data_IF_484208191640
#
_entry.id   IF_484208191640
#
_cell.length_a   1.000
_cell.length_b   1.000
_cell.length_c   1.000
_cell.angle_alpha   90.00
_cell.angle_beta   90.00
_cell.angle_gamma   90.00
#
_symmetry.space_group_name_H-M   'P 1'
#
loop_
_entity.id
_entity.type
_entity.pdbx_description
1 polymer ?
#
# COMPACT_ATOMS: atom_id res chain seq x y z
N UNK A 1 1.24 23.52 -10.28
CA UNK A 1 2.24 24.32 -10.29
C UNK A 1 3.03 23.46 -9.55
N UNK A 2 2.91 22.53 -8.29
CA UNK A 2 3.86 21.74 -7.97
C UNK A 2 4.20 20.60 -8.32
N UNK A 3 3.25 19.48 -9.37
CA UNK A 3 3.37 18.53 -10.15
C UNK A 3 4.42 18.68 -10.82
N UNK A 4 4.77 20.35 -11.42
CA UNK A 4 5.32 20.38 -12.24
C UNK A 4 6.83 20.99 -11.96
N UNK A 5 6.96 21.52 -10.99
CA UNK A 5 8.40 21.53 -10.02
C UNK A 5 8.84 20.62 -9.82
N UNK A 6 8.14 19.36 -9.06
CA UNK A 6 8.95 18.11 -8.95
C UNK A 6 8.88 17.05 -10.29
N UNK A 7 8.01 17.34 -11.47
CA UNK A 7 8.45 17.03 -12.69
C UNK A 7 10.07 17.36 -12.82
N UNK A 8 10.27 18.70 -13.11
CA UNK A 8 11.54 19.32 -13.75
C UNK A 8 12.65 19.11 -12.33
N UNK A 9 12.29 19.08 -11.51
CA UNK A 9 13.66 18.27 -10.52
C UNK A 9 13.94 16.76 -10.71
N UNK A 10 13.37 16.09 -11.42
CA UNK A 10 13.52 14.16 -11.97
C UNK A 10 14.24 14.75 -13.10
N UNK A 11 13.55 15.76 -14.28
CA UNK A 11 14.34 16.09 -15.44
C UNK A 11 15.74 16.60 -15.61
N UNK A 12 16.15 17.60 -14.32
CA UNK A 12 17.61 18.64 -14.50
C UNK A 12 18.78 17.57 -13.24
N UNK A 13 18.21 16.64 -12.39
CA UNK A 13 19.17 15.99 -11.72
C UNK A 13 19.54 14.30 -12.16
N UNK A 14 20.64 14.48 -12.44
CA UNK A 14 21.47 13.38 -12.75
C UNK A 14 21.63 12.69 -10.47
N UNK A 15 20.69 11.61 -11.05
CA UNK A 15 20.65 10.25 -9.59
C UNK A 15 20.85 10.94 -8.32
N UNK A 16 19.39 11.61 -7.92
CA UNK A 16 19.16 11.93 -6.82
C UNK A 16 17.85 11.65 -6.22
N UNK A 17 17.96 10.56 -5.06
CA UNK A 17 16.88 9.76 -4.65
C UNK A 17 16.10 11.31 -4.13
N UNK A 18 14.82 11.31 -5.14
CA UNK A 18 13.51 12.45 -4.16
C UNK A 18 12.53 11.41 -3.81
N UNK A 19 11.95 11.27 -2.91
CA UNK A 19 11.52 10.73 -2.23
C UNK A 19 10.33 11.52 -1.80
N UNK A 20 8.67 11.36 -2.19
CA UNK A 20 7.99 12.33 -2.08
C UNK A 20 6.82 11.44 -0.82
N UNK A 21 6.52 12.28 0.06
CA UNK A 21 5.36 11.54 1.41
C UNK A 21 4.47 12.47 1.07
N UNK A 22 2.97 11.34 0.79
CA UNK A 22 1.92 11.89 0.27
C UNK A 22 1.05 12.01 1.50
N UNK A 23 0.12 12.50 2.32
CA UNK A 23 -0.68 12.11 3.20
C UNK A 23 -1.96 12.74 2.49
N UNK A 24 -2.55 12.01 2.99
CA UNK A 24 -4.04 11.67 2.46
C UNK A 24 -4.83 12.12 4.33
N UNK A 25 -5.83 13.26 4.43
CA UNK A 25 -6.06 12.95 5.85
C UNK A 25 -7.55 13.04 6.05
N UNK A 26 -8.14 12.71 7.10
CA UNK A 26 -10.16 12.73 6.95
C UNK A 26 -10.15 14.20 7.24
N UNK A 27 -11.02 14.66 6.94
CA UNK A 27 -12.05 16.12 7.05
C UNK A 27 -12.27 16.50 8.82
N UNK A 28 -12.46 14.81 8.90
CA UNK A 28 -12.98 15.58 10.86
C UNK A 28 -12.30 13.68 11.69
N UNK A 29 -11.25 14.99 12.35
CA UNK A 29 -10.42 13.97 13.41
C UNK A 29 -11.19 13.98 14.56
N UNK A 30 -11.78 12.47 14.71
CA UNK A 30 -11.52 11.81 16.00
C UNK A 30 -10.50 12.00 16.80
N UNK A 31 -10.21 11.73 18.27
CA UNK A 31 -9.22 11.62 19.15
C UNK A 31 -9.11 9.87 18.55
N UNK A 32 -7.81 10.04 18.12
CA UNK A 32 -6.75 8.80 17.64
C UNK A 32 -6.61 7.96 19.01
N UNK A 33 -7.87 6.40 18.67
CA UNK A 33 -7.34 6.09 19.76
C UNK A 33 -6.49 4.53 18.96
N UNK A 34 -5.22 5.46 18.62
CA UNK A 34 -4.32 4.57 18.82
C UNK A 34 -3.83 2.89 17.45
N UNK A 35 -4.38 2.98 16.92
CA UNK A 35 -3.64 2.09 15.36
C UNK A 35 -3.11 2.56 14.41
N UNK A 36 -1.85 2.47 14.40
CA UNK A 36 -1.17 2.64 13.54
C UNK A 36 -0.92 1.54 12.69
N UNK A 37 -1.09 1.17 11.43
CA UNK A 37 -0.34 -0.18 10.51
C UNK A 37 0.18 0.35 9.28
N UNK A 38 1.58 -0.30 9.33
CA UNK A 38 2.50 0.13 8.28
C UNK A 38 2.45 -1.21 7.29
N UNK A 39 2.30 -0.88 6.59
CA UNK A 39 2.27 -2.01 5.41
C UNK A 39 3.98 -2.74 5.11
N UNK A 40 3.89 -3.63 5.54
CA UNK A 40 5.25 -4.61 5.75
C UNK A 40 5.26 -5.58 4.51
N UNK A 41 5.99 -5.73 3.74
CA UNK A 41 6.29 -6.27 2.47
C UNK A 41 6.84 -7.75 2.64
N UNK A 42 6.70 -8.24 3.84
CA UNK A 42 7.13 -8.99 4.49
C UNK A 42 6.29 -10.53 3.49
N UNK A 43 7.08 -11.62 3.42
CA UNK A 43 6.75 -12.42 2.51
C UNK A 43 6.92 -13.60 3.84
N UNK A 44 5.57 -14.37 4.34
CA UNK A 44 5.36 -15.10 5.48
C UNK A 44 4.45 -16.05 4.58
N UNK A 45 5.85 -17.14 5.13
CA UNK A 45 5.59 -18.61 4.58
C UNK A 45 4.54 -19.52 5.32
N UNK A 46 3.21 -19.18 5.17
CA UNK A 46 2.53 -19.74 5.91
C UNK A 46 0.82 -19.62 4.09
N UNK A 47 -0.30 -19.99 4.72
CA UNK A 47 -1.40 -20.13 3.53
C UNK A 47 -1.59 -18.90 3.39
N UNK A 48 -2.63 -18.89 2.41
CA UNK A 48 -3.07 -17.66 1.86
C UNK A 48 -3.62 -17.29 2.75
N UNK A 49 -4.65 -17.72 3.44
CA UNK A 49 -5.59 -17.17 4.72
C UNK A 49 -5.03 -16.56 5.67
N UNK A 50 -3.96 -17.41 6.59
CA UNK A 50 -3.08 -17.15 7.74
C UNK A 50 -2.15 -15.71 7.48
N UNK A 51 -1.65 -15.53 5.82
CA UNK A 51 -1.38 -14.23 5.37
C UNK A 51 -2.18 -13.19 5.52
N UNK A 52 -3.38 -13.42 4.97
CA UNK A 52 -4.61 -12.13 5.45
C UNK A 52 -4.43 -12.06 6.64
N UNK A 53 -5.14 -13.02 7.51
CA UNK A 53 -5.22 -12.89 8.72
C UNK A 53 -4.30 -13.12 10.10
N UNK A 54 -2.95 -12.45 9.54
CA UNK A 54 -2.00 -11.91 9.87
C UNK A 54 -2.06 -10.44 10.68
N UNK A 55 -3.25 -9.70 9.84
CA UNK A 55 -3.56 -8.40 10.09
C UNK A 55 -4.47 -8.59 11.62
N UNK A 56 -5.43 -9.52 11.39
CA UNK A 56 -5.88 -9.83 12.72
C UNK A 56 -6.61 -11.04 12.60
N UNK A 57 -6.73 -11.48 13.79
CA UNK A 57 -6.87 -12.88 14.38
C UNK A 57 -8.27 -12.97 14.90
N UNK A 58 -8.85 -11.87 15.08
CA UNK A 58 -10.47 -11.70 15.63
C UNK A 58 -11.34 -12.01 14.92
N UNK A 59 -10.86 -11.87 13.54
CA UNK A 59 -12.26 -12.27 12.36
C UNK A 59 -12.04 -13.29 11.85
N UNK A 60 -12.69 -14.86 12.38
CA UNK A 60 -12.89 -16.27 12.36
C UNK A 60 -13.79 -16.21 11.08
N UNK A 61 -14.26 -15.33 10.20
CA UNK A 61 -15.48 -15.47 9.14
C UNK A 61 -14.44 -15.30 7.74
N UNK A 62 -14.41 -16.14 6.69
CA UNK A 62 -13.86 -16.28 5.70
C UNK A 62 -14.89 -15.43 4.47
N UNK A 63 -15.96 -14.60 4.67
CA UNK A 63 -16.83 -13.36 3.73
C UNK A 63 -15.33 -12.76 4.28
N UNK A 64 -14.96 -11.73 4.75
CA UNK A 64 -14.25 -10.59 4.72
C UNK A 64 -12.88 -11.11 4.44
N UNK A 65 -12.26 -11.97 4.32
CA UNK A 65 -11.00 -12.57 3.60
C UNK A 65 -11.56 -12.43 2.19
N UNK A 66 -12.43 -13.14 1.37
CA UNK A 66 -12.80 -12.98 0.59
C UNK A 66 -12.97 -11.47 -0.10
N UNK A 67 -13.76 -11.19 0.30
CA UNK A 67 -13.76 -9.48 -0.09
C UNK A 67 -12.34 -8.63 -0.04
N UNK A 68 -11.54 -9.10 0.77
CA UNK A 68 -10.31 -8.52 -0.07
C UNK A 68 -9.72 -9.35 -0.75
N UNK A 69 -9.50 -10.85 -0.91
CA UNK A 69 -8.82 -10.75 -2.11
C UNK A 69 -9.33 -10.10 -3.14
N UNK A 70 -10.78 -10.07 -3.53
CA UNK A 70 -11.16 -9.41 -4.36
C UNK A 70 -10.73 -7.72 -4.70
N UNK A 71 -10.63 -6.97 -2.96
CA UNK A 71 -9.86 -5.30 -3.52
C UNK A 71 -8.76 -5.68 -3.99
N UNK A 72 -8.10 -6.75 -3.66
CA UNK A 72 -6.37 -7.02 -4.33
C UNK A 72 -5.68 -7.41 -5.07
N UNK A 73 -7.01 -7.93 -5.98
CA UNK A 73 -7.35 -8.60 -7.71
C UNK A 73 -6.47 -9.87 -7.36
N UNK A 74 -7.00 -11.19 -5.84
CA UNK A 74 -6.31 -11.92 -6.37
C UNK A 74 -7.71 -13.09 -5.85
N UNK A 75 -8.53 -13.04 -6.48
CA UNK A 75 -10.20 -13.92 -6.64
C UNK A 75 -9.21 -15.16 -6.88
N UNK A 76 -8.44 -15.43 -7.83
CA UNK A 76 -7.97 -17.04 -8.18
C UNK A 76 -7.82 -17.81 -6.65
N UNK A 77 -7.70 -17.04 -5.96
CA UNK A 77 -6.72 -17.57 -4.28
C UNK A 77 -8.23 -18.08 -3.90
N UNK A 78 -9.45 -17.55 -3.67
CA UNK A 78 -10.60 -17.88 -3.28
C UNK A 78 -10.89 -19.60 -3.21
N UNK A 79 -10.75 -20.09 -4.07
CA UNK A 79 -11.22 -21.38 -4.56
C UNK A 79 -9.71 -22.71 -3.29
N UNK A 80 -8.64 -21.79 -3.19
CA UNK A 80 -7.84 -22.57 -2.27
C UNK A 80 -7.06 -21.82 -1.51
N UNK A 81 -7.96 -21.25 -0.49
CA UNK A 81 -7.20 -20.42 0.65
C UNK A 81 -6.89 -21.23 1.71
N UNK A 82 -6.09 -22.08 1.48
CA UNK A 82 -5.32 -22.98 2.73
C UNK A 82 -3.93 -22.84 1.78
N UNK A 83 -3.74 -23.15 0.64
CA UNK A 83 -2.88 -23.26 -0.26
C UNK A 83 -1.80 -22.60 0.87
N UNK A 84 -0.76 -23.09 0.64
CA UNK A 84 0.41 -23.20 1.53
C UNK A 84 1.63 -22.04 0.38
N UNK A 85 1.98 -21.21 0.70
CA UNK A 85 3.08 -20.20 -0.12
C UNK A 85 4.32 -20.85 0.29
N UNK A 86 5.29 -21.24 -0.75
CA UNK A 86 6.37 -21.06 -0.95
C UNK A 86 6.80 -22.73 -0.40
N UNK A 87 8.54 -22.76 -1.48
CA UNK A 87 8.90 -24.67 -1.90
C UNK A 87 8.85 -25.19 -0.59
N UNK A 88 9.06 -24.81 0.70
CA UNK A 88 9.38 -25.75 1.64
C UNK A 88 8.58 -26.21 2.31
N UNK A 89 6.67 -26.13 1.43
CA UNK A 89 5.90 -27.16 2.00
C UNK A 89 5.64 -28.15 0.97
N UNK A 90 5.27 -29.25 0.79
CA UNK A 90 5.23 -30.30 -0.33
C UNK A 90 4.46 -29.82 -0.86
N UNK A 91 3.26 -29.19 -0.85
CA UNK A 91 2.25 -28.54 -1.13
C UNK A 91 2.70 -27.33 -1.80
N UNK A 92 3.21 -26.59 -1.34
CA UNK A 92 3.53 -25.23 -1.44
C UNK A 92 3.72 -24.59 -2.90
N UNK A 93 3.23 -23.48 -3.33
CA UNK A 93 2.84 -22.58 -4.95
C UNK A 93 4.11 -21.53 -4.26
N UNK A 94 4.64 -20.62 -5.51
CA UNK A 94 5.30 -20.08 -5.83
C UNK A 94 3.80 -18.30 -5.95
N UNK A 95 3.88 -17.83 -5.60
CA UNK A 95 3.70 -16.58 -6.25
C UNK A 95 4.49 -15.22 -6.56
N UNK A 96 4.07 -14.82 -7.97
CA UNK A 96 4.84 -13.37 -7.83
C UNK A 96 5.00 -12.81 -7.14
N UNK A 97 6.42 -11.59 -7.34
CA UNK A 97 6.59 -10.60 -6.58
C UNK A 97 5.03 -9.66 -6.09
N UNK A 98 4.37 -9.38 -7.56
CA UNK A 98 3.26 -8.63 -7.91
C UNK A 98 2.23 -9.22 -7.11
N UNK A 99 1.90 -10.37 -6.88
CA UNK A 99 1.07 -10.71 -6.02
C UNK A 99 1.48 -11.06 -4.48
N UNK A 100 2.36 -10.70 -4.12
CA UNK A 100 2.96 -11.17 -2.92
C UNK A 100 2.80 -9.40 -2.09
N UNK A 101 2.87 -8.53 -3.10
CA UNK A 101 2.77 -7.06 -2.64
C UNK A 101 1.19 -7.36 -2.47
N UNK A 102 0.25 -7.47 -3.40
CA UNK A 102 -1.50 -7.44 -3.16
C UNK A 102 -1.58 -8.17 -2.46
N UNK A 103 -1.08 -9.42 -1.51
CA UNK A 103 -1.28 -10.02 -0.72
C UNK A 103 -0.91 -9.31 0.35
N UNK A 104 0.32 -8.60 0.65
CA UNK A 104 0.83 -7.23 2.08
C UNK A 104 -0.43 -6.91 2.13
N UNK A 105 -0.65 -6.26 1.19
CA UNK A 105 -1.69 -5.04 0.57
C UNK A 105 -3.51 -5.40 1.28
N UNK A 106 -3.42 -6.50 0.94
CA UNK A 106 -4.85 -7.16 1.62
C UNK A 106 -4.41 -7.29 3.10
N UNK A 107 -3.62 -8.03 3.37
CA UNK A 107 -2.80 -7.82 5.48
C UNK A 107 -3.15 -6.45 5.89
N UNK A 108 -2.57 -5.47 5.13
CA UNK A 108 -3.13 -3.90 5.96
C UNK A 108 -4.61 -3.78 6.11
N UNK A 109 -4.88 -3.89 4.93
CA UNK A 109 -6.36 -3.59 4.53
C UNK A 109 -7.40 -4.29 5.59
N UNK A 110 -7.12 -5.71 5.65
CA UNK A 110 -7.92 -6.16 6.66
C UNK A 110 -7.96 -6.25 8.12
N UNK A 111 -6.96 -5.47 8.44
CA UNK A 111 -7.21 -5.08 9.97
C UNK A 111 -7.57 -3.27 9.92
N UNK A 112 -8.33 -3.04 10.62
CA UNK A 112 -9.11 -1.89 10.27
C UNK A 112 -8.17 -0.65 11.24
N UNK A 113 -7.63 0.00 11.05
CA UNK A 113 -6.99 1.53 11.63
C UNK A 113 -7.79 2.81 10.98
N UNK A 114 -6.72 3.99 11.74
CA UNK A 114 -7.21 5.24 11.88
C UNK A 114 -6.28 5.44 10.88
N UNK A 115 -5.00 5.07 10.79
CA UNK A 115 -3.55 5.69 10.27
C UNK A 115 -3.22 4.55 9.46
N UNK A 116 -2.97 4.58 8.22
CA UNK A 116 -2.10 3.46 7.45
C UNK A 116 -0.95 4.55 6.91
N UNK A 117 0.19 3.25 7.18
CA UNK A 117 1.62 3.89 6.23
C UNK A 117 1.73 3.08 5.11
N UNK A 118 1.80 3.27 4.21
CA UNK A 118 2.60 2.54 2.70
C UNK A 118 4.09 3.26 2.37
N UNK A 119 4.46 2.16 2.47
CA UNK A 119 5.93 2.48 1.54
C UNK A 119 6.41 1.70 0.73
N UNK A 120 6.77 2.35 -0.59
CA UNK A 120 6.52 2.14 -1.50
C UNK A 120 5.42 0.66 -1.99
N UNK A 121 4.37 0.83 -2.05
CA UNK A 121 3.14 0.08 -2.29
C UNK A 121 3.07 -0.13 -3.69
N UNK A 122 3.62 0.05 -4.89
CA UNK A 122 4.16 0.00 -6.38
C UNK A 122 5.21 -0.50 -6.76
N UNK A 123 6.17 -0.84 -5.94
CA UNK A 123 7.27 -0.85 -6.01
C UNK A 123 7.87 -2.22 -7.30
N UNK A 124 7.06 -3.16 -7.47
CA UNK A 124 7.60 -4.18 -7.91
C UNK A 124 5.93 -4.23 -8.93
N UNK A 125 5.69 -3.69 -9.44
CA UNK A 125 4.16 -3.48 -10.28
C UNK A 125 4.24 -3.16 -11.77
N UNK A 126 3.80 -3.80 -12.80
CA UNK A 126 3.59 -3.04 -13.62
C UNK A 126 2.66 -1.67 -13.75
N UNK A 127 3.14 -0.84 -14.80
CA UNK A 127 2.32 0.32 -14.92
C UNK A 127 0.60 0.17 -14.28
N UNK A 128 -0.28 -0.82 -14.99
CA UNK A 128 -1.66 -0.97 -15.27
C UNK A 128 -1.61 -1.32 -13.40
N UNK A 129 -0.93 -2.72 -13.08
CA UNK A 129 -1.10 -3.12 -11.94
C UNK A 129 -0.80 -1.71 -10.73
N UNK A 130 0.35 -0.92 -11.17
CA UNK A 130 0.80 0.09 -10.39
C UNK A 130 -0.44 0.78 -9.97
N UNK A 131 -1.21 1.67 -10.75
CA UNK A 131 -2.62 2.29 -10.99
C UNK A 131 -3.50 2.02 -10.87
N UNK A 132 -3.90 0.86 -10.55
CA UNK A 132 -5.19 -0.29 -10.21
C UNK A 132 -5.10 -0.14 -8.58
N UNK A 133 -3.54 -0.56 -8.23
CA UNK A 133 -3.58 -0.84 -6.40
C UNK A 133 -3.20 1.00 -5.99
N UNK A 134 -2.68 1.91 -6.90
CA UNK A 134 -3.12 3.13 -5.70
C UNK A 134 -4.33 3.61 -5.81
N UNK A 135 -5.30 3.28 -6.72
CA UNK A 135 -6.48 3.31 -6.61
C UNK A 135 -7.26 3.11 -5.90
N UNK A 136 -6.45 1.97 -5.41
CA UNK A 136 -7.64 1.44 -4.79
C UNK A 136 -7.39 1.29 -3.20
N UNK A 137 -5.73 2.27 -2.95
CA UNK A 137 -5.58 2.56 -1.82
C UNK A 137 -6.45 3.88 -1.50
N UNK A 138 -6.32 4.81 -2.27
CA UNK A 138 -6.82 5.78 -2.82
C UNK A 138 -8.44 5.99 -2.03
N UNK A 139 -9.53 5.19 -2.72
CA UNK A 139 -10.70 4.63 -2.28
C UNK A 139 -10.71 4.06 -0.97
N UNK A 140 -9.69 3.24 -0.37
CA UNK A 140 -9.87 2.58 0.89
C UNK A 140 -9.40 3.53 2.04
N UNK A 141 -9.04 4.65 1.62
CA UNK A 141 -8.41 5.84 2.55
C UNK A 141 -9.35 7.34 2.66
N UNK A 142 -10.35 7.19 2.18
CA UNK A 142 -11.55 8.37 2.01
C UNK A 142 -11.43 9.21 3.67
N UNK A 143 -11.59 7.95 4.15
CA UNK A 143 -11.83 8.89 5.65
C UNK A 143 -10.91 8.22 6.85
N UNK A 144 -9.56 8.22 6.22
CA UNK A 144 -8.54 7.68 7.06
C UNK A 144 -7.59 8.70 7.19
N UNK A 145 -6.75 8.62 8.03
CA UNK A 145 -5.43 9.05 7.42
C UNK A 145 -4.08 7.76 6.98
N UNK A 146 -4.17 8.80 5.92
CA UNK A 146 -3.24 7.59 4.90
C UNK A 146 -1.47 8.61 4.47
N UNK A 147 -0.49 8.26 4.70
CA UNK A 147 1.04 8.33 4.24
C UNK A 147 1.37 7.16 3.29
N UNK A 148 1.61 7.97 2.55
CA UNK A 148 2.40 7.11 1.18
C UNK A 148 3.35 7.59 0.84
N UNK A 149 4.82 6.58 1.41
CA UNK A 149 6.05 7.30 0.90
C UNK A 149 6.34 6.25 -0.66
N UNK A 150 6.48 7.45 -1.65
CA UNK A 150 7.06 7.12 -3.36
C UNK A 150 8.12 7.63 -3.56
N UNK A 151 8.31 6.92 -4.60
CA UNK A 151 9.90 7.54 -5.38
C UNK A 151 9.88 7.73 -6.65
N UNK A 152 8.59 7.49 -7.16
CA UNK A 152 7.68 7.59 -8.73
C UNK A 152 6.74 8.76 -8.72
N UNK A 153 7.02 9.73 -9.04
CA UNK A 153 5.81 10.86 -9.55
C UNK A 153 4.86 10.83 -10.46
N UNK A 154 3.54 9.70 -10.04
CA UNK A 154 2.48 10.10 -11.20
C UNK A 154 1.46 11.21 -10.64
N UNK A 155 0.38 10.68 -11.78
CA UNK A 155 -0.28 11.68 -11.77
C UNK A 155 -1.41 11.40 -9.86
N UNK A 156 -1.12 10.66 -9.35
CA UNK A 156 -1.38 10.83 -7.74
C UNK A 156 -1.63 11.63 -7.10
N UNK A 157 -0.22 12.49 -7.27
CA UNK A 157 -0.09 13.59 -6.33
C UNK A 157 -1.27 14.93 -6.61
N UNK A 158 -1.77 14.86 -7.55
CA UNK A 158 -3.00 15.86 -7.88
C UNK A 158 -4.29 15.24 -6.58
N UNK A 159 -4.25 14.44 -6.26
CA UNK A 159 -5.21 14.12 -5.37
C UNK A 159 -4.60 14.10 -3.63
N UNK A 160 -3.40 14.38 -3.43
CA UNK A 160 -2.99 14.36 -2.43
C UNK A 160 -3.06 15.85 -1.54
N UNK A 161 -4.03 15.54 0.12
CA UNK A 161 -3.78 17.04 0.65
C UNK A 161 -2.62 17.45 1.21
N UNK A 162 -1.85 17.00 1.23
CA UNK A 162 0.00 17.37 1.48
C UNK A 162 0.67 16.82 0.83
N UNK A 163 1.99 17.03 0.24
CA UNK A 163 2.82 16.46 -0.25
C UNK A 163 3.86 17.20 0.57
N UNK A 164 5.33 16.39 1.15
CA UNK A 164 5.89 16.57 1.75
C UNK A 164 7.12 16.00 0.74
N UNK A 165 8.21 16.63 0.10
CA UNK A 165 9.11 16.81 -0.45
C UNK A 165 10.64 15.88 0.17
N UNK A 166 11.46 14.95 0.51
CA UNK A 166 12.25 14.54 0.81
C UNK A 166 13.75 14.37 0.24
N UNK A 167 14.53 15.56 0.46
CA UNK A 167 16.21 15.48 -0.31
C UNK A 167 16.94 15.17 0.72
N UNK A 168 18.00 13.77 0.48
CA UNK A 168 19.54 13.93 1.49
C UNK A 168 18.66 13.69 3.10
N UNK A 169 17.51 13.15 2.88
CA UNK A 169 17.05 13.02 4.77
C UNK A 169 16.12 14.63 5.36
N UNK A 170 16.33 15.32 4.57
CA UNK A 170 15.88 16.96 4.66
C UNK A 170 14.47 17.46 4.23
N UNK A 171 13.61 18.18 4.57
CA UNK A 171 12.26 18.52 4.32
C UNK A 171 12.68 19.77 2.93
N UNK A 172 12.71 19.07 1.94
CA UNK A 172 13.14 20.68 0.77
C UNK A 172 12.22 20.89 0.36
N UNK A 173 10.98 20.49 0.17
CA UNK A 173 9.76 21.34 0.10
C UNK A 173 8.13 20.91 1.00
N UNK A 174 7.02 21.66 1.12
CA UNK A 174 5.71 21.39 1.48
C UNK A 174 4.44 22.02 0.88
N UNK A 175 4.08 21.09 0.52
CA UNK A 175 2.80 21.50 -0.74
C UNK A 175 1.41 20.88 -0.33
N UNK A 176 0.19 21.55 -0.37
CA UNK A 176 -0.84 21.14 -0.38
C UNK A 176 -1.53 21.50 -1.55
N UNK A 177 -2.39 20.76 -2.60
CA UNK A 177 -2.53 20.78 -3.62
C UNK A 177 -4.18 21.35 -4.08
#
# INVERSE_FOLDING_TARGET
>A
MYAQKVGRAQEDCGIRSITAIVIVQATEMQPLTQTIITLMLRKTLCSIRDNIRYGDNRVENDRELYKILDKVTLEDFKDNIEQPLGYQFTDGIQISIGQWQKLALGRTLFKPAEVYIFDEPNASLDIASEQAVLNMIWEEMRDKIAILIIHRFNCMLERADKIIVLENGEIEDIGIH
#
